data_IF_128536785081
#
_entry.id   IF_128536785081
#
_cell.length_a   1.000
_cell.length_b   1.000
_cell.length_c   1.000
_cell.angle_alpha   90.00
_cell.angle_beta   90.00
_cell.angle_gamma   90.00
#
_symmetry.space_group_name_H-M   'P 1'
#
loop_
_entity.id
_entity.type
_entity.pdbx_description
1 polymer ?
#
# COMPACT_ATOMS: atom_id res chain seq x y z
N UNK A 1 7.73 -23.89 27.52
CA UNK A 1 5.80 -23.08 27.50
C UNK A 1 5.58 -22.96 26.14
N UNK A 2 4.87 -23.57 25.56
CA UNK A 2 4.45 -23.30 23.89
C UNK A 2 3.17 -23.08 24.23
N UNK A 3 3.05 -21.92 23.01
CA UNK A 3 1.42 -21.27 23.07
C UNK A 3 1.71 -21.62 21.34
N UNK A 4 0.28 -22.33 21.26
CA UNK A 4 -0.71 -22.72 20.44
C UNK A 4 -1.68 -21.61 20.19
N UNK A 5 -2.25 -21.27 18.99
CA UNK A 5 -3.03 -19.64 18.93
C UNK A 5 -3.75 -21.15 17.23
N UNK A 6 -5.14 -21.31 18.28
CA UNK A 6 -6.31 -22.00 17.33
C UNK A 6 -7.08 -20.84 16.87
N UNK A 7 -7.15 -20.16 15.47
CA UNK A 7 -8.30 -19.84 14.93
C UNK A 7 -9.56 -20.22 14.88
N UNK A 8 -10.27 -19.94 15.47
CA UNK A 8 -12.25 -19.73 15.29
C UNK A 8 -12.72 -19.48 14.91
N UNK A 9 -13.40 -19.64 13.44
CA UNK A 9 -13.97 -18.32 12.53
C UNK A 9 -15.03 -18.49 13.72
N UNK A 10 -15.67 -17.36 13.77
CA UNK A 10 -16.92 -16.81 14.19
C UNK A 10 -17.85 -16.67 12.96
N UNK A 11 -18.85 -17.62 12.89
CA UNK A 11 -19.99 -17.10 11.52
C UNK A 11 -21.05 -16.08 12.19
N UNK A 12 -21.31 -14.83 11.68
CA UNK A 12 -22.19 -13.97 11.94
C UNK A 12 -22.96 -13.49 10.46
N UNK A 13 -24.48 -14.06 10.85
CA UNK A 13 -25.24 -14.10 9.98
C UNK A 13 -26.52 -13.08 10.38
N UNK A 14 -26.68 -12.31 9.67
CA UNK A 14 -28.34 -11.28 9.61
C UNK A 14 -27.93 -10.53 10.83
N UNK A 15 -28.47 -9.37 10.04
CA UNK A 15 -29.38 -8.60 10.50
C UNK A 15 -29.83 -7.30 9.84
N UNK A 16 -31.25 -7.12 9.17
CA UNK A 16 -32.13 -6.38 8.67
C UNK A 16 -31.61 -5.35 7.88
N UNK A 17 -32.42 -5.24 7.06
CA UNK A 17 -32.88 -4.41 5.83
C UNK A 17 -33.85 -3.54 6.85
N UNK A 18 -33.77 -1.45 6.24
CA UNK A 18 -34.63 -1.14 6.10
C UNK A 18 -34.26 0.36 5.86
N UNK A 19 -34.98 0.76 4.73
CA UNK A 19 -34.79 2.51 4.02
C UNK A 19 -34.60 3.52 4.86
N UNK A 20 -34.52 4.08 4.45
CA UNK A 20 -34.89 6.36 4.62
C UNK A 20 -34.29 6.49 3.38
N UNK A 21 -35.61 7.70 2.78
CA UNK A 21 -35.52 8.12 1.73
C UNK A 21 -34.95 9.73 1.65
N UNK A 22 -34.50 9.75 0.65
CA UNK A 22 -33.60 11.43 0.26
C UNK A 22 -34.88 12.27 0.52
N UNK A 23 -34.68 13.60 1.09
CA UNK A 23 -35.29 14.70 1.04
C UNK A 23 -33.95 15.63 0.59
N UNK A 24 -34.31 16.21 -0.63
CA UNK A 24 -34.00 17.27 -1.46
C UNK A 24 -34.35 18.70 -0.65
N UNK A 25 -33.86 19.29 0.07
CA UNK A 25 -33.98 21.27 0.33
C UNK A 25 -33.06 22.16 -0.53
N UNK A 26 -33.17 22.73 -1.28
CA UNK A 26 -32.83 23.72 -2.00
C UNK A 26 -33.02 24.92 -1.27
N UNK A 27 -31.80 25.71 -0.50
CA UNK A 27 -32.10 26.71 -0.65
C UNK A 27 -30.66 28.09 -1.04
N UNK A 28 -31.47 28.64 -1.80
CA UNK A 28 -31.13 29.53 -2.51
C UNK A 28 -30.26 30.93 -1.23
N UNK A 29 -29.10 31.13 -1.34
CA UNK A 29 -28.43 32.73 -0.75
C UNK A 29 -27.83 33.62 -2.04
N UNK A 30 -28.40 34.05 -2.29
CA UNK A 30 -27.52 35.35 -3.09
C UNK A 30 -27.05 36.04 -2.32
N UNK A 31 -25.63 36.55 -2.62
CA UNK A 31 -24.51 37.12 -1.99
C UNK A 31 -23.33 37.49 -2.46
N UNK A 32 -22.82 38.09 -2.65
CA UNK A 32 -21.70 38.68 -3.21
C UNK A 32 -20.73 38.10 -3.00
N UNK A 33 -19.43 37.26 -3.03
CA UNK A 33 -18.21 37.08 -2.22
C UNK A 33 -16.90 37.34 -3.44
N UNK A 34 -16.05 38.34 -3.21
CA UNK A 34 -14.98 38.69 -3.64
C UNK A 34 -14.16 37.10 -3.70
N UNK A 35 -13.72 36.54 -5.57
CA UNK A 35 -12.90 35.87 -5.50
C UNK A 35 -11.23 36.12 -5.07
N UNK A 36 -11.40 35.63 -3.87
CA UNK A 36 -9.74 35.45 -3.77
C UNK A 36 -9.20 34.40 -4.57
N UNK A 37 -8.32 34.72 -5.73
CA UNK A 37 -7.44 33.84 -6.45
C UNK A 37 -6.03 33.43 -5.20
N UNK A 38 -6.92 31.71 -4.59
CA UNK A 38 -5.89 30.81 -3.87
C UNK A 38 -5.11 30.68 -5.03
N UNK A 39 -3.69 30.59 -4.95
CA UNK A 39 -2.91 29.55 -6.23
C UNK A 39 -3.21 28.33 -6.04
N UNK A 40 -3.50 27.56 -7.48
CA UNK A 40 -3.55 26.51 -7.61
C UNK A 40 -1.93 25.90 -7.81
N UNK A 41 -1.30 25.47 -6.59
CA UNK A 41 -0.15 24.76 -7.01
C UNK A 41 -0.48 23.13 -6.14
N UNK A 42 -0.90 22.43 -7.29
CA UNK A 42 -0.43 21.24 -7.30
C UNK A 42 -0.13 20.17 -8.75
N UNK A 43 1.18 19.80 -8.25
CA UNK A 43 1.64 19.13 -9.58
C UNK A 43 0.49 18.21 -10.38
N UNK A 44 0.32 18.12 -11.34
CA UNK A 44 -0.14 17.03 -12.44
C UNK A 44 0.41 15.91 -11.78
N UNK A 45 0.48 14.41 -11.11
CA UNK A 45 0.88 13.53 -11.28
C UNK A 45 0.18 12.66 -12.30
N UNK A 46 0.60 12.57 -13.23
CA UNK A 46 0.57 11.46 -14.40
C UNK A 46 1.82 10.27 -14.05
N UNK A 47 1.34 9.21 -14.17
CA UNK A 47 1.96 7.39 -13.89
C UNK A 47 1.02 7.07 -15.03
N UNK A 48 1.57 7.04 -16.55
CA UNK A 48 1.40 6.15 -17.37
C UNK A 48 2.71 5.56 -17.64
N UNK A 49 2.57 4.14 -18.08
CA UNK A 49 2.05 3.31 -18.95
C UNK A 49 1.65 2.04 -18.85
N UNK A 50 0.67 1.32 -19.91
CA UNK A 50 0.54 -0.03 -20.11
C UNK A 50 1.45 -0.59 -21.16
N UNK A 51 1.67 -1.87 -21.45
CA UNK A 51 1.49 -2.27 -22.90
C UNK A 51 0.34 -2.81 -22.98
N UNK A 52 -0.58 -1.74 -24.09
CA UNK A 52 -1.59 -1.62 -24.51
C UNK A 52 -2.52 -0.72 -23.83
N UNK A 53 -1.79 0.66 -23.89
CA UNK A 53 -2.29 2.18 -23.30
C UNK A 53 -3.83 2.36 -23.11
N UNK A 54 -4.02 2.10 -21.32
CA UNK A 54 -4.78 2.61 -20.96
C UNK A 54 -4.40 2.92 -20.15
N UNK A 55 -4.36 4.44 -20.12
CA UNK A 55 -3.39 5.28 -18.83
C UNK A 55 -4.51 4.94 -17.24
N UNK A 56 -3.82 4.83 -16.20
CA UNK A 56 -3.72 5.05 -15.23
C UNK A 56 -4.66 6.32 -15.38
N UNK A 57 -6.08 6.26 -15.10
CA UNK A 57 -7.36 7.55 -14.49
C UNK A 57 -6.05 8.31 -13.48
N UNK A 58 -5.67 9.19 -13.41
CA UNK A 58 -4.85 10.27 -12.92
C UNK A 58 -5.90 10.16 -11.50
N UNK A 59 -5.65 9.79 -10.16
CA UNK A 59 -6.38 9.74 -9.54
C UNK A 59 -6.65 11.65 -8.86
N UNK A 60 -7.90 11.83 -9.93
CA UNK A 60 -9.14 13.07 -10.30
C UNK A 60 -9.52 12.62 -9.11
N UNK A 61 -9.62 13.36 -8.20
CA UNK A 61 -10.83 14.07 -7.03
C UNK A 61 -11.85 14.09 -7.95
N UNK A 62 -12.74 12.74 -8.70
CA UNK A 62 -13.91 12.56 -9.05
C UNK A 62 -14.79 12.95 -7.14
N UNK A 63 -15.24 14.35 -7.25
CA UNK A 63 -15.27 14.52 -5.45
C UNK A 63 -17.10 13.62 -5.29
N UNK A 64 -17.34 12.75 -5.58
CA UNK A 64 -18.63 12.23 -6.27
C UNK A 64 -18.47 10.08 -5.54
N UNK A 65 -17.47 9.97 -5.81
CA UNK A 65 -16.79 8.59 -5.08
C UNK A 65 -16.20 8.48 -3.92
N UNK A 66 -16.50 7.52 -2.96
CA UNK A 66 -16.24 7.48 -1.61
C UNK A 66 -14.94 6.85 -1.82
N UNK A 67 -13.30 7.00 -2.08
CA UNK A 67 -12.48 6.18 -2.37
C UNK A 67 -12.41 5.14 -1.57
N UNK A 68 -11.97 4.15 -1.89
CA UNK A 68 -11.56 2.82 -1.30
C UNK A 68 -10.97 3.46 0.66
N UNK A 69 -11.50 3.16 1.70
CA UNK A 69 -10.44 3.18 2.61
C UNK A 69 -9.62 1.63 3.31
N UNK A 70 -8.54 1.53 3.38
CA UNK A 70 -8.07 0.14 4.03
C UNK A 70 -8.05 0.38 5.26
N UNK A 71 -8.01 -1.01 5.99
CA UNK A 71 -8.03 -1.53 7.39
C UNK A 71 -6.68 -2.41 7.68
N UNK A 72 -6.41 -3.30 6.55
CA UNK A 72 -4.97 -3.87 6.75
C UNK A 72 -4.31 -3.96 5.83
N UNK A 73 -2.98 -4.15 5.98
CA UNK A 73 -2.13 -3.72 5.18
C UNK A 73 -0.99 -5.11 5.28
N UNK A 74 -0.70 -5.88 4.08
CA UNK A 74 0.18 -7.16 4.27
C UNK A 74 1.44 -7.31 3.44
N UNK A 75 2.06 -7.47 3.88
CA UNK A 75 3.41 -8.07 2.90
C UNK A 75 3.49 -9.35 2.65
N UNK A 76 3.25 -9.78 1.31
CA UNK A 76 3.15 -11.15 0.89
C UNK A 76 4.44 -11.41 0.08
N UNK A 77 4.90 -12.70 0.12
CA UNK A 77 6.38 -13.46 -0.65
C UNK A 77 5.53 -14.28 -1.80
N UNK A 78 5.29 -14.23 -3.35
CA UNK A 78 5.20 -15.54 -3.86
C UNK A 78 7.18 -15.66 -4.56
N UNK A 79 6.62 -17.18 -4.56
CA UNK A 79 8.30 -17.78 -5.43
C UNK A 79 8.10 -17.50 -6.71
N UNK A 80 9.15 -16.99 -7.11
CA UNK A 80 9.71 -16.63 -8.23
C UNK A 80 10.13 -17.62 -9.32
N UNK A 81 9.66 -18.32 -10.45
CA UNK A 81 10.83 -19.19 -11.41
C UNK A 81 12.02 -19.08 -11.22
N UNK A 82 12.90 -18.45 -10.60
CA UNK A 82 14.09 -18.40 -10.50
C UNK A 82 14.89 -18.49 -8.99
N UNK A 83 14.08 -19.12 -8.31
CA UNK A 83 14.94 -19.67 -7.21
C UNK A 83 14.47 -18.53 -5.83
N UNK A 84 13.88 -17.44 -6.23
CA UNK A 84 13.51 -16.47 -4.80
C UNK A 84 12.50 -16.03 -4.70
N UNK A 85 12.23 -15.07 -3.95
CA UNK A 85 10.21 -14.40 -3.71
C UNK A 85 10.31 -13.35 -3.69
N UNK A 86 9.21 -13.21 -4.71
CA UNK A 86 9.09 -11.58 -5.07
C UNK A 86 8.03 -11.23 -3.92
N UNK A 87 7.99 -9.89 -3.44
CA UNK A 87 7.29 -9.26 -2.00
C UNK A 87 6.30 -8.56 -2.97
N UNK A 88 4.85 -8.08 -2.59
CA UNK A 88 3.77 -7.38 -2.58
C UNK A 88 3.37 -6.87 -1.87
N UNK A 89 2.60 -5.81 -1.97
CA UNK A 89 2.14 -4.64 -0.87
C UNK A 89 0.69 -5.48 -1.24
N UNK A 90 -0.71 -5.35 -0.14
CA UNK A 90 -1.82 -5.61 -0.26
C UNK A 90 -2.63 -4.78 0.85
N UNK A 91 -3.63 -3.67 0.56
CA UNK A 91 -4.31 -3.04 0.93
C UNK A 91 -5.46 -3.10 0.99
N UNK A 92 -6.16 -3.59 2.19
CA UNK A 92 -7.35 -4.83 2.06
C UNK A 92 -8.32 -3.72 2.59
N UNK A 93 -9.41 -3.50 1.44
CA UNK A 93 -10.49 -2.25 2.00
C UNK A 93 -12.20 -3.20 1.50
N UNK A 94 -11.95 -4.54 1.64
CA UNK A 94 -12.84 -5.27 1.65
C UNK A 94 -13.18 -6.65 2.68
N UNK A 95 -13.15 -6.96 3.83
CA UNK A 95 -13.57 -8.17 4.87
C UNK A 95 -14.18 -9.49 3.74
N UNK A 96 -15.39 -8.68 4.00
CA UNK A 96 -16.70 -9.75 2.94
C UNK A 96 -17.24 -9.16 1.67
N UNK A 97 -16.98 -9.76 0.39
CA UNK A 97 -15.79 -10.76 0.42
C UNK A 97 -14.19 -9.87 0.50
N UNK A 98 -13.33 -10.25 0.55
CA UNK A 98 -12.07 -10.15 0.94
C UNK A 98 -11.48 -9.52 -0.62
N UNK A 99 -10.94 -7.99 -0.43
CA UNK A 99 -10.76 -7.76 -1.90
C UNK A 99 -9.55 -6.39 -1.08
N UNK A 100 -8.60 -6.58 -2.23
CA UNK A 100 -7.18 -5.85 -1.82
C UNK A 100 -7.04 -4.67 -3.09
N UNK A 101 -6.14 -3.71 -2.52
CA UNK A 101 -5.30 -3.44 -3.81
C UNK A 101 -4.14 -4.32 -3.36
N UNK A 102 -3.51 -4.58 -4.56
CA UNK A 102 -2.29 -5.04 -4.59
C UNK A 102 -1.57 -3.72 -5.28
N UNK A 103 -0.11 -3.30 -4.11
CA UNK A 103 0.63 -2.70 -4.80
C UNK A 103 1.98 -3.49 -4.79
N UNK A 104 2.46 -3.18 -6.37
CA UNK A 104 3.23 -4.13 -6.75
C UNK A 104 5.03 -3.04 -7.62
N UNK A 105 5.45 -3.04 -6.91
CA UNK A 105 7.40 -2.49 -7.72
C UNK A 105 7.41 -3.53 -8.55
N UNK A 106 7.37 -3.29 -10.26
CA UNK A 106 8.21 -4.35 -10.70
C UNK A 106 9.30 -3.43 -11.88
N UNK A 107 10.43 -4.69 -11.56
CA UNK A 107 11.63 -3.99 -12.73
C UNK A 107 10.80 -3.32 -14.00
N UNK A 108 10.85 -2.65 -14.57
CA UNK A 108 10.44 -1.79 -15.92
C UNK A 108 11.40 -1.46 -16.77
N UNK A 109 11.15 -0.64 -17.97
CA UNK A 109 11.90 -0.15 -18.71
C UNK A 109 13.18 -1.20 -19.70
N UNK A 110 13.78 -0.42 -20.38
CA UNK A 110 15.01 -1.35 -21.17
C UNK A 110 15.92 -1.60 -20.38
N UNK A 111 16.59 -1.19 -19.13
CA UNK A 111 17.77 -1.66 -18.22
C UNK A 111 17.07 -2.65 -17.23
N UNK A 112 15.56 -3.38 -16.92
CA UNK A 112 14.82 -4.15 -16.24
C UNK A 112 15.69 -4.02 -15.22
N UNK A 113 15.66 -2.75 -14.51
CA UNK A 113 16.68 -2.43 -13.06
C UNK A 113 15.94 -1.40 -12.24
N UNK A 114 14.68 -0.41 -13.08
CA UNK A 114 13.71 0.50 -12.54
C UNK A 114 12.72 0.21 -12.36
N UNK A 115 12.40 0.01 -11.13
CA UNK A 115 11.57 -0.24 -10.85
C UNK A 115 10.02 0.88 -10.94
N UNK A 116 8.84 0.50 -11.60
CA UNK A 116 7.57 1.17 -11.51
C UNK A 116 6.52 0.92 -10.58
N UNK A 117 6.10 1.50 -9.43
CA UNK A 117 4.92 1.14 -8.83
C UNK A 117 3.74 0.84 -9.75
N UNK A 118 3.03 -0.02 -9.60
CA UNK A 118 1.70 -0.52 -10.51
C UNK A 118 0.60 -0.75 -9.15
N UNK A 119 -0.79 -0.79 -9.47
CA UNK A 119 -1.81 -0.74 -9.02
C UNK A 119 -2.40 -1.73 -9.15
N UNK A 120 -3.07 -2.45 -8.85
CA UNK A 120 -4.62 -3.56 -8.98
C UNK A 120 -5.51 -4.07 -8.31
N UNK A 121 -6.52 -3.83 -8.32
CA UNK A 121 -7.30 -4.24 -7.51
C UNK A 121 -7.92 -5.62 -7.79
N UNK A 122 -7.66 -6.38 -6.91
CA UNK A 122 -8.04 -7.90 -6.14
C UNK A 122 -8.73 -7.97 -5.71
N UNK A 123 -9.58 -9.50 -5.70
CA UNK A 123 -10.66 -10.13 -5.27
C UNK A 123 -10.67 -10.96 -4.46
N UNK A 124 -9.54 -10.53 -3.71
CA UNK A 124 -8.43 -11.27 -2.55
C UNK A 124 -7.46 -10.52 -1.19
N UNK A 125 -7.63 -11.37 -0.40
CA UNK A 125 -6.87 -10.30 0.69
C UNK A 125 -5.80 -10.39 0.46
N UNK A 126 -4.71 -11.57 0.03
CA UNK A 126 -3.62 -11.69 -0.18
C UNK A 126 -3.21 -12.94 -1.25
N UNK A 127 -1.94 -12.76 -1.93
CA UNK A 127 -2.10 -13.81 -3.05
C UNK A 127 -2.27 -15.29 -2.15
N UNK A 128 -3.16 -16.31 -2.69
CA UNK A 128 -3.10 -17.46 -2.27
C UNK A 128 -1.93 -18.46 -3.07
N UNK A 129 -0.85 -18.45 -3.85
CA UNK A 129 0.85 -18.54 -3.95
C UNK A 129 1.44 -18.20 -3.20
N UNK A 130 1.38 -17.34 -2.23
CA UNK A 130 2.43 -16.63 -0.99
C UNK A 130 2.86 -18.28 -0.41
N UNK A 131 4.30 -18.01 -0.02
CA UNK A 131 5.45 -18.84 0.83
C UNK A 131 5.62 -18.10 1.91
N UNK A 132 5.27 -17.19 1.95
CA UNK A 132 5.71 -15.81 3.03
C UNK A 132 4.55 -14.87 3.24
N UNK A 133 4.33 -14.61 4.46
CA UNK A 133 3.18 -13.44 4.61
C UNK A 133 3.01 -13.20 5.69
N UNK A 134 3.09 -11.58 6.06
CA UNK A 134 2.76 -10.72 7.46
C UNK A 134 1.37 -9.84 7.30
N UNK A 135 0.71 -9.88 7.98
CA UNK A 135 -0.68 -9.25 8.06
C UNK A 135 -0.33 -7.90 9.23
N UNK A 136 -0.38 -6.99 9.07
CA UNK A 136 -0.24 -5.96 9.76
C UNK A 136 -1.50 -4.95 9.87
N UNK A 137 -2.11 -4.60 11.20
CA UNK A 137 -3.35 -3.92 11.22
C UNK A 137 -2.77 -2.29 11.24
N UNK A 138 -3.96 -1.97 10.42
CA UNK A 138 -3.85 -0.13 10.29
C UNK A 138 -4.72 0.45 11.77
N UNK A 139 -3.66 1.24 12.23
CA UNK A 139 -4.43 1.92 13.27
C UNK A 139 -5.42 2.98 13.91
N UNK A 140 -5.18 3.11 12.03
CA UNK A 140 -7.15 4.03 11.54
C UNK A 140 -6.94 3.46 10.19
N UNK A 141 -8.29 3.97 9.48
CA UNK A 141 -8.54 2.96 8.37
C UNK A 141 -8.02 4.65 6.85
N UNK A 142 -6.99 4.09 5.76
CA UNK A 142 -6.19 5.17 5.48
C UNK A 142 -6.78 5.00 3.84
N UNK A 143 -7.15 6.37 3.35
CA UNK A 143 -7.30 6.68 1.89
C UNK A 143 -6.16 6.02 1.14
N UNK A 144 -6.51 5.71 -0.36
CA UNK A 144 -5.79 5.29 -1.47
C UNK A 144 -4.80 6.77 -1.77
N UNK A 145 -5.63 8.08 -1.85
CA UNK A 145 -5.04 8.96 -2.13
C UNK A 145 -3.81 9.43 -1.22
N UNK A 146 -4.27 8.87 0.10
CA UNK A 146 -3.20 9.06 1.45
C UNK A 146 -2.06 8.44 0.43
N UNK A 147 -2.19 7.10 0.72
CA UNK A 147 -1.16 6.17 0.48
C UNK A 147 -0.26 6.45 -0.65
N UNK A 148 -0.96 6.42 -2.02
CA UNK A 148 -0.03 7.28 -3.11
C UNK A 148 0.54 8.20 -2.95
N UNK A 149 0.37 9.02 -2.44
CA UNK A 149 0.91 10.89 -1.98
C UNK A 149 2.21 10.30 -0.75
N UNK A 150 1.83 9.18 0.04
CA UNK A 150 3.47 8.96 0.87
C UNK A 150 4.29 8.39 -0.02
N UNK A 151 3.96 7.47 -1.00
CA UNK A 151 4.81 7.15 -1.48
C UNK A 151 5.78 8.09 -2.82
N UNK A 152 4.82 8.96 -3.07
CA UNK A 152 5.06 10.17 -4.23
C UNK A 152 6.31 11.20 -3.06
N UNK A 153 5.64 11.56 -2.41
CA UNK A 153 6.33 12.52 -1.21
C UNK A 153 7.30 11.39 -0.64
N UNK A 154 7.62 10.55 -0.33
CA UNK A 154 8.57 10.20 -0.01
C UNK A 154 9.69 9.56 -0.93
N UNK A 155 9.83 9.54 -2.18
CA UNK A 155 10.18 8.95 -3.07
C UNK A 155 10.40 7.97 -3.38
N UNK A 156 9.58 6.91 -2.85
CA UNK A 156 8.94 6.04 -2.52
C UNK A 156 8.78 4.54 -4.14
N UNK A 157 8.27 5.92 -4.76
CA UNK A 157 7.88 5.26 -6.18
C UNK A 157 8.62 5.23 -7.28
N UNK A 158 9.34 5.54 -7.32
CA UNK A 158 11.16 5.54 -7.92
C UNK A 158 12.26 4.66 -7.03
N UNK A 159 12.37 3.27 -7.70
CA UNK A 159 12.78 2.29 -7.23
C UNK A 159 13.64 1.65 -8.05
N UNK A 160 15.24 1.39 -7.86
CA UNK A 160 16.61 1.06 -8.94
C UNK A 160 16.78 -0.53 -8.23
N UNK A 161 16.48 -1.83 -8.65
CA UNK A 161 16.73 -2.90 -7.92
C UNK A 161 17.95 -3.26 -7.73
N UNK A 162 18.56 -3.91 -6.64
CA UNK A 162 19.98 -4.69 -7.20
C UNK A 162 19.85 -5.81 -7.99
N UNK A 163 20.87 -5.85 -8.47
CA UNK A 163 21.59 -7.04 -9.37
C UNK A 163 20.59 -8.22 -9.01
N UNK A 164 19.88 -9.35 -9.79
CA UNK A 164 19.19 -10.51 -9.71
C UNK A 164 18.19 -10.56 -9.33
N UNK A 165 17.47 -11.16 -8.70
CA UNK A 165 16.04 -11.65 -7.88
C UNK A 165 15.44 -10.93 -7.31
N UNK A 166 16.66 -10.08 -6.35
CA UNK A 166 16.05 -9.32 -5.17
C UNK A 166 16.33 -8.09 -4.83
N UNK A 167 15.29 -7.17 -3.82
CA UNK A 167 15.65 -5.78 -3.49
C UNK A 167 14.05 -5.55 -3.42
N UNK A 168 13.10 -6.41 -4.43
CA UNK A 168 11.34 -5.79 -3.69
C UNK A 168 11.18 -6.00 -2.04
N UNK A 169 11.86 -7.33 -1.58
CA UNK A 169 11.65 -6.64 -0.38
C UNK A 169 12.34 -6.04 0.19
N UNK A 170 13.11 -5.16 0.48
CA UNK A 170 13.39 -4.15 0.49
C UNK A 170 12.95 -2.98 0.48
N UNK A 171 12.46 -2.69 -0.76
CA UNK A 171 11.55 -2.09 -1.06
C UNK A 171 10.36 -2.09 -0.36
N UNK A 172 9.02 -3.38 -0.21
CA UNK A 172 8.27 -3.19 0.79
C UNK A 172 9.26 -2.91 2.22
N UNK A 173 9.83 -3.14 3.03
CA UNK A 173 10.25 -2.90 4.45
C UNK A 173 10.36 -1.66 4.19
N UNK A 174 10.96 -0.63 3.00
CA UNK A 174 10.40 0.93 3.57
C UNK A 174 9.21 1.42 3.50
N UNK A 175 8.52 0.67 2.48
CA UNK A 175 7.02 1.44 2.76
C UNK A 175 6.41 0.87 4.22
N UNK A 176 7.29 -0.31 4.63
CA UNK A 176 6.64 -0.62 5.88
C UNK A 176 6.63 0.60 7.07
N UNK A 177 8.26 0.68 6.95
CA UNK A 177 8.55 1.78 7.98
C UNK A 177 8.51 3.02 7.92
N UNK A 178 7.81 3.78 6.52
CA UNK A 178 7.09 5.11 6.43
C UNK A 178 6.01 4.88 6.99
N UNK A 179 5.17 3.77 6.63
CA UNK A 179 3.71 3.10 7.62
C UNK A 179 3.93 3.68 9.16
N UNK A 180 4.86 2.78 9.66
CA UNK A 180 5.28 2.95 11.03
C UNK A 180 5.73 4.35 11.47
N UNK A 181 6.48 4.99 10.61
CA UNK A 181 6.70 6.56 10.86
C UNK A 181 5.93 7.49 11.07
N UNK A 182 4.66 7.40 10.55
CA UNK A 182 3.38 8.13 9.93
C UNK A 182 2.49 7.85 10.94
N UNK A 183 2.88 6.47 11.99
CA UNK A 183 1.91 6.10 12.92
C UNK A 183 0.41 5.28 12.62
N UNK A 184 0.39 4.96 11.03
CA UNK A 184 -0.52 4.37 10.73
C UNK A 184 -0.05 2.36 10.82
N UNK A 185 0.94 2.01 11.49
CA UNK A 185 1.03 0.87 12.04
C UNK A 185 1.95 1.12 13.27
N UNK A 186 1.76 -0.18 13.95
CA UNK A 186 2.37 -0.40 15.36
C UNK A 186 4.15 -0.14 15.11
N UNK A 187 4.70 0.40 16.20
CA UNK A 187 6.05 0.73 16.14
C UNK A 187 7.11 -0.45 16.06
N UNK A 188 6.56 -1.70 16.88
CA UNK A 188 7.12 -2.59 16.92
C UNK A 188 6.99 -3.82 15.63
N UNK A 189 5.65 -3.45 14.82
CA UNK A 189 6.03 -4.33 13.42
C UNK A 189 7.26 -4.67 12.38
N UNK A 190 8.40 -3.29 12.68
CA UNK A 190 9.69 -3.59 11.99
C UNK A 190 10.16 -5.23 12.38
N UNK A 191 10.54 -5.00 13.89
CA UNK A 191 11.03 -5.79 14.45
C UNK A 191 10.07 -7.47 14.44
N UNK A 192 9.51 -7.08 14.16
CA UNK A 192 8.41 -8.12 14.27
C UNK A 192 8.80 -8.88 12.67
N UNK A 193 8.38 -8.27 11.81
CA UNK A 193 8.74 -8.13 10.90
C UNK A 193 10.29 -9.03 10.29
N UNK A 194 11.03 -8.37 10.93
CA UNK A 194 12.44 -9.01 10.56
C UNK A 194 12.84 -10.25 11.61
N UNK A 195 12.33 -10.63 12.60
CA UNK A 195 12.10 -11.51 13.10
C UNK A 195 11.52 -12.79 12.31
N UNK A 196 10.40 -12.53 11.81
CA UNK A 196 9.54 -13.33 11.17
C UNK A 196 10.76 -13.80 9.99
N UNK A 197 11.46 -12.91 8.93
CA UNK A 197 12.57 -13.10 8.15
C UNK A 197 13.30 -14.24 8.55
N UNK A 198 14.20 -13.65 9.40
CA UNK A 198 15.17 -14.50 10.44
C UNK A 198 14.70 -15.75 10.27
N UNK A 199 13.31 -16.09 10.48
CA UNK A 199 13.00 -17.12 11.16
C UNK A 199 12.77 -18.30 9.56
N UNK A 200 12.03 -17.31 8.77
CA UNK A 200 12.15 -18.05 7.11
C UNK A 200 13.97 -18.13 6.72
N UNK A 201 14.71 -17.80 6.86
CA UNK A 201 15.98 -17.61 6.22
C UNK A 201 16.76 -19.05 6.68
N UNK A 202 16.52 -18.91 8.27
CA UNK A 202 17.08 -20.08 9.18
C UNK A 202 16.33 -21.63 8.75
N UNK A 203 15.30 -21.59 7.76
CA UNK A 203 14.68 -22.89 7.05
C UNK A 203 15.02 -23.05 5.50
N UNK A 204 14.93 -21.50 4.89
CA UNK A 204 15.72 -21.74 3.54
C UNK A 204 16.33 -20.30 3.18
N UNK A 205 17.45 -20.28 3.65
CA UNK A 205 18.57 -18.74 3.80
C UNK A 205 18.42 -18.85 2.05
N UNK A 206 18.54 -19.52 0.98
CA UNK A 206 18.87 -18.99 -0.50
C UNK A 206 17.43 -18.47 -0.92
N UNK A 207 15.98 -19.30 -0.69
CA UNK A 207 15.07 -18.45 -0.76
C UNK A 207 14.74 -16.68 -0.05
N UNK A 208 15.24 -16.84 1.05
CA UNK A 208 15.07 -15.63 1.89
C UNK A 208 16.37 -15.01 2.30
N UNK A 209 17.02 -14.68 1.73
CA UNK A 209 18.75 -14.28 2.24
C UNK A 209 18.61 -13.07 3.42
N UNK A 210 19.88 -13.28 4.10
CA UNK A 210 20.21 -12.28 4.47
C UNK A 210 21.60 -12.22 4.72
N UNK A 211 22.29 -10.99 4.53
CA UNK A 211 21.06 -9.59 5.14
C UNK A 211 21.03 -9.27 3.97
N UNK A 212 19.88 -8.68 4.17
CA UNK A 212 18.79 -7.94 3.12
C UNK A 212 19.61 -7.03 1.99
N UNK A 213 19.23 -7.97 1.05
CA UNK A 213 19.83 -7.30 -0.49
C UNK A 213 18.67 -5.88 -0.91
N UNK A 214 19.68 -4.72 -0.83
CA UNK A 214 19.47 -3.43 -1.00
C UNK A 214 19.63 -2.82 -2.42
N UNK A 215 18.51 -2.11 -3.23
CA UNK A 215 18.59 -1.66 -3.95
C UNK A 215 18.60 -0.14 -3.87
N UNK A 216 17.99 1.21 -4.83
CA UNK A 216 18.31 2.45 -4.42
C UNK A 216 17.61 3.17 -4.71
N UNK A 217 16.86 3.60 -3.82
CA UNK A 217 15.56 4.91 -4.66
C UNK A 217 16.00 6.18 -5.21
N UNK A 218 15.63 6.41 -6.02
CA UNK A 218 15.82 7.40 -7.28
C UNK A 218 14.93 8.47 -6.80
N UNK A 219 16.35 9.67 -6.77
CA UNK A 219 16.24 10.80 -5.78
C UNK A 219 16.09 10.85 -4.67
N UNK A 220 17.00 9.79 -3.82
CA UNK A 220 17.14 9.76 -2.68
C UNK A 220 15.58 9.60 -1.86
N UNK A 221 15.98 8.87 -0.69
CA UNK A 221 14.58 8.74 0.81
C UNK A 221 14.93 10.46 1.23
N UNK A 222 12.80 10.62 1.67
CA UNK A 222 12.94 11.68 2.45
C UNK A 222 12.62 11.40 3.60
N UNK A 223 13.17 12.27 4.64
CA UNK A 223 13.04 11.45 6.20
C UNK A 223 11.50 12.23 6.50
N UNK A 224 11.43 11.08 7.45
CA UNK A 224 9.51 11.81 8.07
C UNK A 224 10.12 12.85 8.96
N UNK A 225 9.48 13.63 9.37
CA UNK A 225 9.34 14.82 10.40
C UNK A 225 8.54 14.86 11.17
N UNK A 226 8.73 15.22 12.17
CA UNK A 226 7.65 15.08 13.70
C UNK A 226 6.77 15.83 12.77
N UNK A 227 5.33 15.25 13.31
CA UNK A 227 4.36 16.25 12.19
C UNK A 227 3.66 15.53 10.68
N UNK A 228 4.43 15.15 9.90
CA UNK A 228 3.79 15.00 8.68
C UNK A 228 2.81 14.07 8.55
N UNK A 229 2.31 13.08 9.46
CA UNK A 229 1.10 12.60 9.25
C UNK A 229 -0.05 13.17 9.42
N UNK A 230 -0.07 15.00 9.53
CA UNK A 230 -0.97 15.86 9.12
C UNK A 230 -1.55 15.80 8.05
N UNK A 231 -0.71 15.50 7.04
CA UNK A 231 -0.48 15.72 5.73
C UNK A 231 -1.34 14.54 4.73
N UNK A 232 -1.76 13.59 5.68
CA UNK A 232 -2.68 12.23 5.36
C UNK A 232 -3.84 12.06 5.71
N UNK A 233 -3.52 12.50 7.01
CA UNK A 233 -5.33 12.10 7.79
C UNK A 233 -6.69 13.17 7.36
N UNK A 234 -6.33 14.06 6.48
CA UNK A 234 -7.55 14.92 5.74
C UNK A 234 -8.12 14.44 4.56
#
# INVERSE_FOLDING_TARGET
>A
MQFIFLFIPVDYARLNANGARSMWRTLNFGGRRRAIARPVYGPRYQIATRRGGQPLVPLYHTPTLRQPRFFSFYMSGCPTGQGGVHWRLFLQYSMNPAKSLRVDCKPTGSDFRTGLVTYDFVEYAYSAKSVAGMCFQLSHPMALASFGHMLVYYNLHKYQYAPGVFGCRYWCQMVLEYMIALGFIAADSKERFEGYIASMNRQQPQIFPLPIIKGSFIGGLRFVRPGDNRLFLS
#
